data_IF_808359174271
#
_entry.id   IF_808359174271
#
_cell.length_a   1.000
_cell.length_b   1.000
_cell.length_c   1.000
_cell.angle_alpha   90.00
_cell.angle_beta   90.00
_cell.angle_gamma   90.00
#
_symmetry.space_group_name_H-M   'P 1'
#
loop_
_entity.id
_entity.type
_entity.pdbx_description
1 polymer ?
#
# COMPACT_ATOMS: atom_id res chain seq x y z
N UNK A 1 2.61 -6.99 25.72
CA UNK A 1 3.40 -6.17 25.18
C UNK A 1 3.54 -6.96 23.38
N UNK A 2 3.33 -5.76 22.62
CA UNK A 2 3.24 -6.14 21.13
C UNK A 2 4.76 -5.87 20.43
N UNK A 3 5.30 -7.35 19.70
CA UNK A 3 6.60 -7.51 19.37
C UNK A 3 6.66 -6.66 18.00
N UNK A 4 7.97 -6.10 17.81
CA UNK A 4 8.18 -5.59 16.41
C UNK A 4 7.97 -6.83 15.32
N UNK A 5 7.78 -8.00 15.23
CA UNK A 5 7.30 -9.06 14.53
C UNK A 5 5.51 -8.64 14.32
N UNK A 6 5.02 -8.77 15.15
CA UNK A 6 3.82 -8.40 15.06
C UNK A 6 3.01 -7.11 13.99
N UNK A 7 4.10 -5.69 14.72
CA UNK A 7 3.80 -4.72 13.73
C UNK A 7 4.19 -5.02 12.35
N UNK A 8 5.21 -5.80 11.97
CA UNK A 8 6.37 -5.97 10.81
C UNK A 8 4.25 -6.39 9.83
N UNK A 9 4.46 -7.72 10.01
CA UNK A 9 3.10 -8.70 10.02
C UNK A 9 1.62 -7.41 9.69
N UNK A 10 1.28 -6.95 10.46
CA UNK A 10 0.01 -5.59 10.31
C UNK A 10 0.74 -4.85 9.36
N UNK A 11 1.54 -4.47 8.86
CA UNK A 11 2.04 -3.73 7.52
C UNK A 11 2.31 -4.52 6.43
N UNK A 12 2.54 -5.81 6.77
CA UNK A 12 2.39 -6.39 5.60
C UNK A 12 0.62 -6.79 4.96
N UNK A 13 -0.20 -6.52 5.84
CA UNK A 13 -1.48 -6.86 5.44
C UNK A 13 -1.91 -6.32 4.56
N UNK A 14 -2.13 -4.90 4.22
CA UNK A 14 -2.85 -4.20 3.01
C UNK A 14 -2.20 -4.73 1.78
N UNK A 15 -0.69 -5.01 1.57
CA UNK A 15 0.00 -5.40 0.36
C UNK A 15 -0.52 -6.78 -0.05
N UNK A 16 -1.02 -7.57 1.23
CA UNK A 16 -1.00 -9.11 0.83
C UNK A 16 -2.65 -8.50 0.42
N UNK A 17 -3.55 -8.36 1.38
CA UNK A 17 -5.18 -8.26 0.45
C UNK A 17 -5.59 -7.38 -0.47
N UNK A 18 -4.79 -5.86 -0.58
CA UNK A 18 -5.16 -5.20 -1.35
C UNK A 18 -4.28 -5.62 -3.06
N UNK A 19 -3.08 -6.41 -2.51
CA UNK A 19 -2.42 -6.63 -4.21
C UNK A 19 -3.20 -7.43 -4.57
N UNK A 20 -3.81 -8.30 -3.76
CA UNK A 20 -4.31 -9.77 -3.87
C UNK A 20 -5.65 -9.17 -4.73
N UNK A 21 -6.16 -8.25 -4.67
CA UNK A 21 -7.01 -7.60 -5.50
C UNK A 21 -6.96 -7.08 -6.31
N UNK A 22 -5.78 -6.56 -6.59
CA UNK A 22 -5.48 -6.00 -7.94
C UNK A 22 -4.92 -6.94 -8.88
N UNK A 23 -4.68 -7.85 -8.13
CA UNK A 23 -3.85 -9.07 -8.81
C UNK A 23 -4.85 -9.92 -9.67
N UNK A 24 -6.11 -10.60 -8.86
CA UNK A 24 -6.64 -11.15 -9.58
C UNK A 24 -8.44 -10.50 -9.70
N UNK A 25 -8.46 -9.34 -9.27
CA UNK A 25 -10.12 -8.46 -9.81
C UNK A 25 -9.58 -7.41 -10.07
N UNK A 26 -8.60 -7.20 -11.67
CA UNK A 26 -7.90 -5.84 -11.75
C UNK A 26 -8.94 -5.02 -12.05
N UNK A 27 -10.23 -5.45 -13.17
CA UNK A 27 -10.88 -5.03 -13.72
C UNK A 27 -11.69 -3.90 -12.33
N UNK A 28 -11.97 -4.80 -11.44
CA UNK A 28 -13.49 -4.77 -10.48
C UNK A 28 -12.75 -3.22 -9.87
N UNK A 29 -10.88 -3.34 -9.48
CA UNK A 29 -10.21 -2.47 -8.87
C UNK A 29 -10.43 -0.56 -9.54
N UNK A 30 -9.93 -1.15 -11.40
CA UNK A 30 -9.95 0.22 -12.41
C UNK A 30 -11.27 0.97 -12.04
N UNK A 31 -12.77 -0.29 -12.34
CA UNK A 31 -13.67 0.45 -12.12
C UNK A 31 -14.15 1.36 -11.25
N UNK A 32 -13.57 0.83 -9.94
CA UNK A 32 -14.34 1.19 -8.49
C UNK A 32 -13.31 2.68 -8.29
N UNK A 33 -12.39 2.61 -8.37
CA UNK A 33 -11.30 3.81 -8.26
C UNK A 33 -10.93 4.64 -9.18
N UNK A 34 -11.41 4.50 -10.62
CA UNK A 34 -11.28 5.60 -11.63
C UNK A 34 -12.44 6.12 -11.60
N UNK A 35 -12.41 7.79 -12.00
CA UNK A 35 -13.71 8.22 -12.53
C UNK A 35 -13.90 8.06 -13.81
N UNK A 36 -15.35 8.33 -14.25
CA UNK A 36 -15.51 7.96 -15.48
C UNK A 36 -14.82 7.78 -16.77
N UNK A 37 -14.53 9.33 -17.14
CA UNK A 37 -13.71 9.94 -17.91
C UNK A 37 -11.85 9.36 -18.45
N UNK A 38 -11.58 8.86 -17.31
CA UNK A 38 -9.83 8.06 -17.20
C UNK A 38 -10.32 6.81 -17.05
N UNK A 39 -11.33 6.37 -17.64
CA UNK A 39 -11.94 4.66 -16.80
C UNK A 39 -11.29 3.84 -18.48
N UNK A 40 -10.12 3.85 -18.36
CA UNK A 40 -9.69 2.46 -19.64
C UNK A 40 -9.99 1.00 -19.09
N UNK A 41 -11.02 0.16 -19.42
CA UNK A 41 -10.97 -1.03 -19.61
C UNK A 41 -10.40 -2.05 -20.42
N UNK A 42 -8.91 -2.06 -20.53
CA UNK A 42 -8.68 -2.88 -22.01
C UNK A 42 -7.86 -3.61 -21.06
N UNK A 43 -7.28 -4.91 -22.13
CA UNK A 43 -6.73 -6.27 -22.29
C UNK A 43 -5.06 -5.42 -21.67
N UNK A 44 -4.66 -4.54 -21.99
CA UNK A 44 -3.54 -3.62 -21.08
C UNK A 44 -3.72 -3.24 -19.64
N UNK A 45 -4.71 -2.44 -19.49
CA UNK A 45 -5.21 -1.55 -18.03
C UNK A 45 -4.94 -2.63 -16.87
N UNK A 46 -5.74 -3.88 -17.65
CA UNK A 46 -5.66 -5.35 -16.43
C UNK A 46 -4.35 -5.91 -16.65
N UNK A 47 -3.67 -5.42 -17.19
CA UNK A 47 -2.30 -6.42 -17.48
C UNK A 47 -1.65 -5.80 -16.14
N UNK A 48 -1.47 -3.99 -16.34
CA UNK A 48 -0.78 -2.99 -15.69
C UNK A 48 -1.20 -3.05 -14.08
N UNK A 49 -2.72 -3.18 -14.48
CA UNK A 49 -3.32 -3.51 -13.04
C UNK A 49 -2.88 -4.57 -11.99
N UNK A 50 -2.50 -5.67 -13.00
CA UNK A 50 -2.12 -7.32 -12.57
C UNK A 50 -0.33 -7.19 -11.87
N UNK A 51 0.26 -6.54 -12.95
CA UNK A 51 1.90 -5.83 -12.53
C UNK A 51 1.88 -5.16 -11.13
N UNK A 52 0.95 -4.05 -10.74
CA UNK A 52 0.97 -3.26 -9.62
C UNK A 52 0.32 -4.34 -8.63
N UNK A 53 -0.12 -5.28 -8.58
CA UNK A 53 -0.86 -6.00 -7.76
C UNK A 53 0.07 -7.30 -7.27
N UNK A 54 1.13 -7.94 -8.33
CA UNK A 54 1.77 -8.77 -8.26
C UNK A 54 3.03 -8.10 -7.62
N UNK A 55 3.52 -6.78 -7.60
CA UNK A 55 4.62 -6.16 -6.97
C UNK A 55 4.33 -5.81 -4.77
N UNK A 56 3.09 -5.59 -5.19
CA UNK A 56 2.30 -5.47 -3.73
C UNK A 56 2.55 -6.65 -3.27
N UNK A 57 2.03 -7.83 -3.61
CA UNK A 57 2.01 -9.04 -2.67
C UNK A 57 3.42 -9.27 -2.45
N UNK A 58 4.64 -9.48 -3.77
CA UNK A 58 6.09 -9.08 -3.01
C UNK A 58 6.46 -8.30 -2.44
N UNK A 59 6.02 -7.26 -2.06
CA UNK A 59 6.33 -6.47 -0.84
C UNK A 59 5.36 -6.83 0.70
N UNK A 60 4.69 -6.99 0.36
CA UNK A 60 3.88 -7.71 1.52
C UNK A 60 4.45 -9.32 1.84
N UNK A 61 4.94 -9.97 0.79
CA UNK A 61 5.85 -11.21 1.21
C UNK A 61 6.82 -10.81 2.05
N UNK A 62 7.47 -9.91 1.66
CA UNK A 62 9.08 -9.82 2.53
C UNK A 62 8.55 -9.30 3.62
N UNK A 63 8.16 -8.22 3.80
CA UNK A 63 7.38 -7.58 4.82
C UNK A 63 7.13 -8.47 6.20
N UNK A 64 6.48 -9.73 5.67
CA UNK A 64 5.80 -10.61 6.42
C UNK A 64 6.90 -11.89 6.62
N UNK A 65 8.05 -12.10 6.09
CA UNK A 65 9.26 -12.94 6.16
C UNK A 65 10.30 -13.05 6.73
N UNK A 66 10.33 -11.72 6.45
CA UNK A 66 12.08 -10.65 6.42
C UNK A 66 12.02 -10.12 8.35
N UNK A 67 13.42 -10.29 8.23
CA UNK A 67 13.43 -9.28 9.74
C UNK A 67 13.56 -8.34 9.24
N UNK A 68 12.64 -7.22 10.46
CA UNK A 68 12.63 -5.64 10.37
C UNK A 68 13.86 -5.20 11.39
N UNK A 69 14.66 -4.15 11.03
CA UNK A 69 15.49 -3.51 12.57
C UNK A 69 14.69 -2.55 12.24
N UNK A 70 15.28 -1.82 13.60
CA UNK A 70 14.57 0.15 13.93
C UNK A 70 15.00 0.61 12.58
N UNK A 71 16.27 0.53 11.88
CA UNK A 71 16.08 1.11 10.76
C UNK A 71 15.47 0.85 9.34
N UNK A 72 14.88 -0.49 9.13
CA UNK A 72 14.00 -1.46 8.49
C UNK A 72 12.80 -0.46 8.70
N UNK A 73 12.14 -0.19 9.71
CA UNK A 73 10.51 0.58 9.90
C UNK A 73 10.93 1.81 9.71
N UNK A 74 12.59 2.40 10.03
CA UNK A 74 12.40 4.15 9.24
C UNK A 74 12.43 4.53 8.23
N UNK A 75 13.03 3.43 7.56
CA UNK A 75 13.40 3.42 6.04
C UNK A 75 12.05 3.05 5.43
N UNK A 76 11.47 2.13 5.56
CA UNK A 76 9.49 1.70 5.26
C UNK A 76 9.07 3.19 5.47
N UNK A 77 9.12 3.44 6.77
CA UNK A 77 8.09 4.71 6.65
C UNK A 77 8.36 5.81 5.92
N UNK A 78 9.69 6.15 5.60
CA UNK A 78 10.26 7.21 4.89
C UNK A 78 9.72 6.81 3.11
N UNK A 79 9.51 5.72 2.64
CA UNK A 79 9.34 4.98 1.75
C UNK A 79 7.70 5.42 1.05
N UNK A 80 6.82 5.17 2.66
CA UNK A 80 5.13 4.98 2.34
C UNK A 80 5.33 6.83 1.91
N UNK A 81 5.95 7.87 1.98
CA UNK A 81 5.48 9.50 1.58
C UNK A 81 5.53 9.95 0.32
N UNK A 82 5.74 9.13 -0.30
CA UNK A 82 5.32 9.74 -1.61
C UNK A 82 3.99 8.73 -2.15
N UNK A 83 3.20 7.68 -1.69
CA UNK A 83 1.97 7.39 -1.56
C UNK A 83 1.04 8.75 -1.03
N UNK A 84 1.20 9.27 -0.50
CA UNK A 84 0.36 10.07 0.24
C UNK A 84 0.37 11.27 -0.75
N UNK A 85 1.29 11.78 -1.28
CA UNK A 85 1.61 12.69 -2.64
C UNK A 85 0.56 12.15 -3.53
N UNK A 86 0.68 10.84 -4.31
CA UNK A 86 0.35 10.08 -4.87
C UNK A 86 -1.07 10.48 -5.41
N UNK A 87 -1.56 10.09 -3.41
CA UNK A 87 -2.76 9.99 -3.40
C UNK A 87 -3.66 11.25 -3.79
N UNK A 88 -2.89 12.22 -2.77
CA UNK A 88 -3.39 14.09 -2.84
C UNK A 88 -3.34 14.47 -4.40
N UNK A 89 -2.15 14.11 -5.41
CA UNK A 89 -2.61 14.53 -6.55
C UNK A 89 -4.02 14.26 -7.39
N UNK A 90 -3.88 12.57 -7.16
CA UNK A 90 -4.50 11.78 -8.11
C UNK A 90 -6.17 11.43 -7.78
N UNK A 91 -6.41 12.23 -6.42
CA UNK A 91 -7.54 12.88 -5.99
C UNK A 91 -8.39 14.31 -6.39
N UNK A 92 -7.32 15.17 -6.19
CA UNK A 92 -7.81 16.34 -6.05
C UNK A 92 -7.12 17.32 -6.75
N UNK A 93 -5.58 17.02 -7.21
CA UNK A 93 -5.00 18.03 -8.45
C UNK A 93 -5.48 17.73 -9.85
N UNK A 94 -5.27 16.21 -9.92
CA UNK A 94 -5.62 15.47 -11.48
C UNK A 94 -6.62 14.29 -11.11
N UNK A 95 -8.09 15.00 -11.10
CA UNK A 95 -8.59 13.66 -10.53
C UNK A 95 -8.99 12.50 -11.25
N UNK A 96 -8.17 11.74 -11.74
CA UNK A 96 -8.26 10.45 -11.89
C UNK A 96 -8.84 9.27 -11.65
N UNK A 97 -8.55 9.36 -9.78
CA UNK A 97 -9.24 8.85 -9.22
C UNK A 97 -10.14 9.24 -8.52
N UNK A 98 -11.03 8.91 -8.14
CA UNK A 98 -11.73 9.24 -6.91
C UNK A 98 -11.89 8.99 -5.73
N UNK A 99 -12.67 9.16 -4.79
CA UNK A 99 -12.39 9.27 -3.18
C UNK A 99 -12.24 7.70 -2.76
N UNK A 100 -12.65 6.62 -3.78
CA UNK A 100 -12.19 5.28 -3.25
C UNK A 100 -10.46 5.34 -3.23
N UNK A 101 -9.82 5.73 -3.00
CA UNK A 101 -8.48 6.18 -2.82
C UNK A 101 -8.31 6.52 -1.23
N UNK A 102 -9.15 6.73 -1.10
CA UNK A 102 -9.50 6.83 0.56
C UNK A 102 -8.97 5.56 1.02
N UNK A 103 -9.01 4.07 0.71
CA UNK A 103 -8.77 2.71 1.44
C UNK A 103 -7.30 3.00 1.16
N UNK A 104 -6.70 3.45 -0.07
CA UNK A 104 -5.20 3.53 -0.01
C UNK A 104 -4.72 4.30 0.93
N UNK A 105 -4.96 5.79 0.74
CA UNK A 105 -4.57 6.38 1.90
C UNK A 105 -5.08 6.46 3.33
N UNK A 106 -5.62 5.62 3.64
CA UNK A 106 -6.23 5.22 5.49
C UNK A 106 -4.96 3.55 5.65
N UNK A 107 -4.72 2.61 4.61
CA UNK A 107 -3.96 2.07 4.63
C UNK A 107 -2.20 2.37 4.58
N UNK A 108 -2.12 3.83 3.99
CA UNK A 108 -0.39 4.15 4.52
C UNK A 108 -0.52 4.66 5.18
N UNK A 109 -1.19 5.49 5.83
CA UNK A 109 -1.45 6.01 7.10
C UNK A 109 -1.52 5.04 8.23
N UNK A 110 -1.90 4.10 8.60
CA UNK A 110 -1.75 2.79 9.38
C UNK A 110 0.00 2.38 9.10
N UNK A 111 -0.13 2.19 7.91
CA UNK A 111 1.22 1.52 7.61
C UNK A 111 2.29 2.75 8.41
N UNK A 112 2.24 3.94 8.21
CA UNK A 112 3.40 4.66 8.96
C UNK A 112 3.40 4.55 9.97
N UNK A 113 1.65 5.04 10.59
CA UNK A 113 2.10 4.39 12.47
C UNK A 113 2.55 3.68 13.08
N UNK A 114 2.79 2.45 12.09
CA UNK A 114 2.82 1.12 12.79
C UNK A 114 4.80 1.22 12.42
N UNK A 115 5.14 1.69 11.57
CA UNK A 115 6.55 1.85 11.03
C UNK A 115 7.53 2.84 12.36
N UNK A 116 6.24 4.63 12.33
CA UNK A 116 7.05 4.95 13.85
C UNK A 116 6.91 3.97 15.08
N UNK A 117 5.81 3.50 15.60
CA UNK A 117 5.51 2.33 16.37
C UNK A 117 6.72 1.53 16.21
N UNK A 118 6.87 0.57 15.32
CA UNK A 118 7.80 -0.88 14.86
C UNK A 118 9.32 -0.10 15.59
N UNK A 119 9.76 1.20 14.76
CA UNK A 119 10.82 2.24 15.35
C UNK A 119 11.20 2.00 16.65
N UNK A 120 10.07 2.71 17.31
CA UNK A 120 10.53 3.15 18.96
C UNK A 120 10.72 1.89 19.90
N UNK A 121 10.11 0.53 19.58
CA UNK A 121 9.88 -0.55 20.10
C UNK A 121 11.29 -1.11 19.74
N UNK A 122 11.61 -1.13 18.49
CA UNK A 122 12.73 -1.54 18.22
C UNK A 122 14.24 -1.20 18.39
N UNK A 123 13.96 0.41 19.01
CA UNK A 123 15.40 1.30 19.67
C UNK A 123 15.67 0.84 21.31
N UNK A 124 14.36 0.40 21.84
CA UNK A 124 14.27 0.19 23.30
C UNK A 124 14.53 -0.99 23.78
N UNK A 125 14.78 -2.19 23.00
CA UNK A 125 15.43 -3.25 23.42
C UNK A 125 16.66 -3.50 22.56
#
# INVERSE_FOLDING_TARGET
MVSPLAIQRLIALPFLVLGSWCLFMPRSVLELVLNPDYRELTTTTALLMGCFGSQAILSGLFAWFSRFTSTTFLAYGIALLPFFWFNYWYVYVEPVFNQWMALDFVSNAAMLGLSVWGWRISRAG
#
